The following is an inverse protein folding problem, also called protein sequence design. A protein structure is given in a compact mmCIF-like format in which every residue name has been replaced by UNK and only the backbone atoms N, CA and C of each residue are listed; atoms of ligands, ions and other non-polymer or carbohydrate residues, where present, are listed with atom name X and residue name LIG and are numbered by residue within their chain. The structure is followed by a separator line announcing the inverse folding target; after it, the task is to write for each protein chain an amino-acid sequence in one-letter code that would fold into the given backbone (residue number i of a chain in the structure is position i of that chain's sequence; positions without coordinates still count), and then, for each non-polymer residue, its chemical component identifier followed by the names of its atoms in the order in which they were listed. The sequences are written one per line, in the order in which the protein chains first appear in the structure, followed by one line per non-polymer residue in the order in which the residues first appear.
data_IF_667313397320
#
_entry.id   IF_667313397320
#
_cell.length_a   1.000
_cell.length_b   1.000
_cell.length_c   1.000
_cell.angle_alpha   90.00
_cell.angle_beta   90.00
_cell.angle_gamma   90.00
#
_symmetry.space_group_name_H-M   'P 1'
#
loop_
_entity.id
_entity.type
_entity.pdbx_description
1 polymer ?
#
# COMPACT_ATOMS: atom_id res chain seq x y z
N UNK A 1 -21.54 0.63 27.13
CA UNK A 1 -21.21 1.04 26.10
C UNK A 1 -21.18 0.07 25.21
N UNK A 2 -21.66 -0.08 24.57
CA UNK A 2 -22.20 -1.24 23.86
C UNK A 2 -20.92 -1.80 23.08
N UNK A 3 -21.03 -3.20 22.58
CA UNK A 3 -19.94 -3.97 21.88
C UNK A 3 -19.74 -3.07 20.36
N UNK A 4 -21.14 -1.96 19.70
CA UNK A 4 -20.63 -1.48 18.73
C UNK A 4 -19.55 -0.38 18.85
N UNK A 5 -20.34 0.60 20.12
CA UNK A 5 -19.50 1.50 20.26
C UNK A 5 -17.65 1.45 20.44
N UNK A 6 -17.79 -0.01 21.07
CA UNK A 6 -16.12 -0.33 21.16
C UNK A 6 -15.41 -0.55 19.87
N UNK A 7 -16.04 -1.40 18.91
CA UNK A 7 -15.68 -1.63 17.49
C UNK A 7 -15.57 -0.48 16.99
N UNK A 8 -16.39 0.63 17.03
CA UNK A 8 -16.20 1.77 16.13
C UNK A 8 -14.69 2.97 16.47
N UNK A 9 -14.43 2.80 18.23
CA UNK A 9 -13.53 3.37 18.41
C UNK A 9 -12.03 2.73 18.14
N UNK A 10 -12.38 1.24 18.74
CA UNK A 10 -10.71 0.57 17.60
C UNK A 10 -10.33 0.78 16.39
N UNK A 11 -11.49 1.10 15.42
CA UNK A 11 -11.33 1.22 14.34
C UNK A 11 -10.46 2.60 14.07
N UNK A 12 -11.04 3.47 14.82
CA UNK A 12 -10.71 4.87 14.06
C UNK A 12 -9.19 5.16 14.72
N UNK A 13 -8.51 4.02 16.09
CA UNK A 13 -7.26 4.33 16.60
C UNK A 13 -6.33 3.56 16.14
N UNK A 14 -6.91 3.11 15.10
CA UNK A 14 -6.40 1.91 13.79
C UNK A 14 -5.98 2.66 13.18
N UNK A 15 -6.63 3.30 12.12
CA UNK A 15 -7.14 4.28 11.26
C UNK A 15 -5.97 5.41 11.62
N UNK A 16 -6.46 6.20 12.74
CA UNK A 16 -5.30 7.06 13.44
C UNK A 16 -3.87 6.49 13.57
N UNK A 17 -3.34 5.53 14.18
CA UNK A 17 -1.90 4.61 14.11
C UNK A 17 -1.41 4.43 12.65
N UNK A 18 -2.17 4.35 11.80
CA UNK A 18 -2.19 3.83 10.41
C UNK A 18 -1.18 4.72 9.78
N UNK A 19 -2.22 6.26 10.03
CA UNK A 19 -1.68 8.08 9.13
C UNK A 19 -0.62 8.28 9.91
N UNK A 20 -0.19 8.00 11.30
CA UNK A 20 1.19 8.37 12.02
C UNK A 20 1.97 8.28 11.91
N UNK A 21 1.86 6.30 11.57
CA UNK A 21 2.98 5.88 10.50
C UNK A 21 3.39 5.95 9.43
N UNK A 22 2.51 6.56 8.54
CA UNK A 22 2.94 6.93 7.03
C UNK A 22 3.70 8.42 7.58
N UNK A 23 3.04 9.31 8.40
CA UNK A 23 4.17 10.58 8.55
C UNK A 23 5.39 10.43 8.83
N UNK A 24 5.58 9.28 10.08
CA UNK A 24 6.85 8.96 10.22
C UNK A 24 7.87 8.36 9.09
N UNK A 25 7.41 7.51 8.18
CA UNK A 25 8.23 7.01 7.19
C UNK A 25 8.00 8.04 6.06
N UNK A 26 7.22 9.15 5.41
CA UNK A 26 7.67 10.48 5.02
C UNK A 26 8.65 11.57 5.61
N UNK A 27 8.81 11.88 6.60
CA UNK A 27 9.52 13.30 7.01
C UNK A 27 10.30 12.85 7.96
N UNK A 28 10.69 11.39 8.36
CA UNK A 28 11.86 11.27 9.17
C UNK A 28 13.14 10.39 7.81
N UNK A 29 13.76 11.53 8.04
CA UNK A 29 14.92 10.81 7.08
C UNK A 29 16.18 10.41 7.51
N UNK A 30 15.96 10.25 8.80
CA UNK A 30 16.56 9.35 9.76
C UNK A 30 16.41 8.25 10.25
N UNK A 31 15.15 7.64 9.66
CA UNK A 31 14.61 6.76 9.63
C UNK A 31 15.72 5.29 8.14
N UNK A 32 17.06 4.73 8.60
CA UNK A 32 18.02 4.12 8.03
C UNK A 32 17.06 3.20 7.44
N UNK A 33 17.47 2.43 5.89
CA UNK A 33 17.18 1.65 5.31
C UNK A 33 16.46 0.44 6.20
N UNK A 34 17.06 -0.21 7.17
CA UNK A 34 16.78 -1.41 7.70
C UNK A 34 15.59 -0.92 8.39
N UNK A 35 14.92 0.10 9.38
CA UNK A 35 13.48 0.46 9.56
C UNK A 35 12.37 0.04 8.49
N UNK A 36 13.23 1.03 7.60
CA UNK A 36 12.41 1.15 6.71
C UNK A 36 11.47 0.04 6.00
N UNK A 37 12.35 -1.15 5.54
CA UNK A 37 12.32 -2.56 5.22
C UNK A 37 11.35 -3.26 5.59
N UNK A 38 11.39 -2.72 7.86
CA UNK A 38 10.36 -3.42 8.15
C UNK A 38 9.59 -2.94 8.56
N UNK A 39 9.06 -1.53 8.76
CA UNK A 39 7.84 -0.82 8.99
C UNK A 39 7.10 -1.04 7.75
N UNK A 40 7.41 -0.43 6.24
CA UNK A 40 6.61 -0.38 5.32
C UNK A 40 5.81 -1.94 5.15
N UNK A 41 6.32 -3.23 5.53
CA UNK A 41 5.30 -4.08 4.55
C UNK A 41 4.27 -4.44 5.87
N UNK A 42 5.19 -4.30 7.05
CA UNK A 42 4.10 -4.35 8.66
C UNK A 42 2.92 -3.20 8.55
N UNK A 43 3.22 -2.09 7.88
CA UNK A 43 1.91 -1.18 7.71
C UNK A 43 1.14 -1.21 6.66
N UNK A 44 2.10 -1.77 5.27
CA UNK A 44 0.91 -2.25 4.30
C UNK A 44 -0.12 -3.49 4.55
N UNK A 45 0.14 -4.31 5.46
CA UNK A 45 -0.56 -5.37 6.18
C UNK A 45 -1.99 -4.86 7.12
N UNK A 46 -1.67 -3.49 7.57
CA UNK A 46 -2.73 -3.11 8.02
C UNK A 46 -3.82 -2.31 7.56
N UNK A 47 -3.18 -1.67 6.52
CA UNK A 47 -4.09 -1.36 5.88
C UNK A 47 -4.94 -2.49 5.20
N UNK A 48 -6.16 -2.46 5.68
CA UNK A 48 -7.31 -3.31 5.33
C UNK A 48 -7.62 -2.92 4.21
N UNK A 49 -8.70 -4.02 3.54
CA UNK A 49 -9.56 -3.86 2.25
C UNK A 49 -11.06 -3.11 3.19
N UNK A 50 -11.03 -3.02 4.21
CA UNK A 50 -12.50 -2.90 4.99
C UNK A 50 -12.05 -1.27 5.47
N UNK A 51 -10.50 -0.62 5.33
CA UNK A 51 -10.62 0.90 6.21
C UNK A 51 -11.18 2.07 5.12
N UNK A 52 -11.86 2.80 6.19
CA UNK A 52 -12.73 3.70 4.90
C UNK A 52 -11.29 4.67 4.23
N UNK A 53 -11.76 5.13 2.99
CA UNK A 53 -11.17 5.56 2.17
C UNK A 53 -10.89 7.09 2.44
N UNK A 54 -9.90 8.00 2.62
CA UNK A 54 -9.47 9.29 3.37
C UNK A 54 -8.20 10.23 1.90
N UNK A 55 -8.96 10.58 1.56
CA UNK A 55 -7.83 11.74 0.56
C UNK A 55 -6.47 11.87 1.11
N UNK A 56 -5.65 11.80 2.62
CA UNK A 56 -4.94 11.88 3.32
C UNK A 56 -4.06 10.40 2.60
N UNK A 57 -4.87 8.95 3.57
CA UNK A 57 -4.53 8.03 3.42
C UNK A 57 -4.01 7.38 1.75
N UNK A 58 -4.82 8.04 0.72
CA UNK A 58 -4.89 7.69 -0.40
C UNK A 58 -3.41 8.27 -1.22
N UNK A 59 -3.81 9.63 -0.69
CA UNK A 59 -2.05 9.95 -1.24
C UNK A 59 -0.72 9.80 -0.89
N UNK A 60 -1.52 9.41 0.50
CA UNK A 60 -0.35 9.18 1.58
C UNK A 60 0.42 7.54 1.07
N UNK A 61 -0.65 6.75 0.54
CA UNK A 61 -0.31 5.46 -0.06
C UNK A 61 0.63 5.19 -1.23
N UNK A 62 -0.06 6.32 -2.14
CA UNK A 62 0.80 6.39 -3.60
C UNK A 62 1.71 7.04 -3.44
N UNK A 63 2.19 7.91 -2.31
CA UNK A 63 3.60 8.65 -2.21
C UNK A 63 4.73 7.64 -1.58
N UNK A 64 4.24 6.83 -0.72
CA UNK A 64 5.37 5.52 -0.24
C UNK A 64 5.26 4.63 -1.43
N UNK A 65 4.20 4.28 -2.38
CA UNK A 65 4.95 3.47 -3.33
C UNK A 65 5.56 3.85 -4.26
N UNK A 66 5.71 5.48 -4.67
CA UNK A 66 6.32 6.14 -5.40
C UNK A 66 7.97 6.16 -4.87
N UNK A 67 8.06 6.73 -3.39
CA UNK A 67 9.15 6.44 -2.77
C UNK A 67 10.40 5.15 -2.57
N UNK A 68 9.37 4.26 -2.44
CA UNK A 68 9.56 3.16 -1.59
C UNK A 68 9.66 1.27 -2.25
N UNK A 69 9.41 1.56 -3.65
CA UNK A 69 9.04 0.57 -4.71
C UNK A 69 9.30 -0.80 -3.71
N UNK A 70 10.53 -0.83 -4.32
CA UNK A 70 11.37 -2.32 -3.21
C UNK A 70 10.89 -2.61 -2.47
N UNK A 71 10.24 -1.59 -0.88
CA UNK A 71 10.46 -1.93 0.21
C UNK A 71 8.19 -2.15 0.16
N UNK A 72 7.65 -1.51 -0.75
CA UNK A 72 6.55 -2.01 -0.78
C UNK A 72 6.15 -3.14 -2.04
N UNK A 73 7.27 -3.72 -2.99
CA UNK A 73 7.01 -4.97 -3.30
C UNK A 73 7.81 -6.27 -2.82
N UNK A 74 8.37 -5.66 -2.10
CA UNK A 74 9.49 -6.81 -1.35
C UNK A 74 10.67 -7.24 -2.36
N UNK A 75 11.67 -7.65 -1.83
CA UNK A 75 12.57 -8.44 -2.50
C UNK A 75 12.27 -9.01 -3.97
N UNK A 76 11.62 -10.14 -3.42
CA UNK A 76 11.00 -11.11 -4.29
C UNK A 76 9.76 -10.87 -4.90
N UNK A 77 9.21 -9.51 -4.99
CA UNK A 77 7.87 -9.48 -5.61
C UNK A 77 6.86 -9.85 -4.51
N UNK A 78 6.70 -10.35 -3.28
CA UNK A 78 6.04 -10.91 -2.33
C UNK A 78 4.64 -9.98 -1.86
N UNK A 79 5.07 -8.95 -1.34
CA UNK A 79 4.06 -8.09 -1.94
C UNK A 79 2.92 -7.39 -2.58
N UNK A 80 3.63 -7.57 -3.83
CA UNK A 80 2.85 -6.47 -5.02
C UNK A 80 1.47 -7.26 -4.92
N UNK A 81 1.25 -8.32 -4.93
CA UNK A 81 -0.63 -8.59 -5.00
C UNK A 81 -1.27 -7.98 -3.84
N UNK A 82 -0.59 -7.88 -2.84
CA UNK A 82 -1.40 -7.42 -2.08
C UNK A 82 -1.50 -5.70 -2.09
N UNK A 83 -0.25 -4.98 -2.95
CA UNK A 83 -0.62 -3.44 -3.17
C UNK A 83 -1.35 -3.24 -4.24
N UNK A 84 -1.51 -3.86 -4.91
CA UNK A 84 -2.21 -4.54 -6.40
C UNK A 84 -3.66 -3.93 -5.54
N UNK A 85 -4.32 -5.05 -4.82
CA UNK A 85 -5.43 -5.41 -4.26
C UNK A 85 -5.86 -3.77 -3.79
N UNK A 86 -4.80 -3.53 -2.57
CA UNK A 86 -5.33 -1.99 -2.16
C UNK A 86 -5.62 -1.15 -2.83
N UNK A 87 -5.21 -0.95 -4.14
CA UNK A 87 -4.82 0.50 -5.24
C UNK A 87 -6.13 -0.04 -5.75
N UNK A 88 -6.69 -1.16 -6.29
CA UNK A 88 -7.74 -1.27 -7.21
C UNK A 88 -9.51 -1.09 -5.76
N UNK A 89 -8.84 -1.76 -4.57
CA UNK A 89 -9.76 -1.55 -3.76
C UNK A 89 -10.25 -0.07 -3.91
N UNK A 90 -9.16 1.25 -3.66
CA UNK A 90 -9.31 2.25 -3.44
C UNK A 90 -10.03 3.00 -4.55
N UNK A 91 -9.69 2.49 -5.90
CA UNK A 91 -10.08 2.80 -7.08
C UNK A 91 -11.93 2.81 -7.53
N UNK A 92 -12.26 1.54 -6.40
CA UNK A 92 -13.82 1.31 -6.52
C UNK A 92 -14.51 2.12 -5.80
N UNK A 93 -14.02 2.51 -4.31
CA UNK A 93 -14.09 3.19 -3.69
C UNK A 93 -13.87 5.00 -3.40
N UNK A 94 -13.05 5.47 -3.92
CA UNK A 94 -12.63 6.66 -3.62
C UNK A 94 -12.76 7.61 -5.17
N UNK A 95 -13.29 8.70 -5.21
CA UNK A 95 -13.00 9.96 -6.15
C UNK A 95 -11.46 10.58 -6.25
N UNK A 96 -10.37 10.29 -5.97
CA UNK A 96 -8.99 10.24 -6.26
C UNK A 96 -8.41 9.65 -7.27
N UNK A 97 -9.30 9.12 -8.37
CA UNK A 97 -8.80 8.04 -9.60
C UNK A 97 -7.96 8.39 -10.29
N UNK A 98 -7.51 9.34 -10.49
CA UNK A 98 -6.16 10.09 -10.87
C UNK A 98 -4.90 9.12 -10.50
N UNK A 99 -4.58 9.81 -9.19
CA UNK A 99 -3.63 9.65 -8.73
C UNK A 99 -3.87 7.99 -8.42
N UNK A 100 -4.07 7.48 -8.18
CA UNK A 100 -4.33 6.20 -8.05
C UNK A 100 -4.32 5.27 -9.07
N UNK A 101 -4.82 6.03 -10.49
CA UNK A 101 -4.65 5.43 -11.80
C UNK A 101 -2.82 5.25 -11.83
N UNK A 102 -2.18 6.69 -12.13
CA UNK A 102 -1.07 6.89 -11.80
C UNK A 102 -0.21 6.17 -11.38
N UNK A 103 -0.21 6.17 -10.10
CA UNK A 103 0.09 4.89 -9.21
C UNK A 103 0.14 3.38 -9.71
N UNK A 104 -0.86 3.05 -10.28
CA UNK A 104 -1.55 1.94 -10.67
C UNK A 104 -0.21 1.44 -11.76
N UNK A 105 -0.36 2.42 -12.80
CA UNK A 105 0.55 2.51 -13.78
C UNK A 105 1.96 2.43 -14.05
N UNK A 106 2.47 2.90 -12.94
CA UNK A 106 3.91 3.16 -12.15
C UNK A 106 3.80 1.87 -11.93
N UNK A 107 3.16 1.35 -10.53
CA UNK A 107 3.68 -0.70 -10.43
C UNK A 107 3.65 -1.24 -11.38
N UNK A 108 2.64 -1.04 -12.45
CA UNK A 108 2.74 -2.06 -13.84
C UNK A 108 4.03 -1.86 -15.08
N UNK A 109 4.34 -0.52 -15.07
CA UNK A 109 5.73 -0.49 -15.35
C UNK A 109 6.77 -0.61 -14.83
N UNK A 110 6.84 -0.52 -13.91
CA UNK A 110 8.10 -1.00 -12.90
C UNK A 110 7.96 -2.43 -12.58
N UNK A 111 6.58 -3.20 -12.92
CA UNK A 111 6.61 -4.95 -13.25
C UNK A 111 7.31 -5.15 -14.18
N UNK A 112 6.70 -4.73 -15.50
CA UNK A 112 6.94 -5.09 -16.76
C UNK A 112 8.40 -4.85 -17.21
N UNK A 113 9.12 -3.68 -16.73
CA UNK A 113 10.55 -3.90 -17.00
C UNK A 113 11.52 -4.22 -16.08
N UNK A 114 11.22 -4.99 -15.04
CA UNK A 114 11.50 -6.21 -13.90
C UNK A 114 11.06 -7.57 -14.55
N UNK A 115 10.34 -8.00 -15.65
CA UNK A 115 9.24 -8.52 -15.59
C UNK A 115 10.35 -10.57 -15.47
N UNK A 116 11.85 -10.22 -16.14
CA UNK A 116 12.27 -11.36 -16.71
C UNK A 116 12.93 -12.20 -15.45
N UNK A 117 12.70 -10.56 -14.20
CA UNK A 117 13.65 -10.94 -12.69
C UNK A 117 12.40 -11.66 -11.81
N UNK A 118 11.44 -11.54 -12.24
CA UNK A 118 10.27 -11.74 -11.40
C UNK A 118 9.93 -13.52 -11.31
N UNK A 119 10.17 -13.98 -9.84
CA UNK A 119 9.96 -15.31 -10.09
C UNK A 119 9.05 -16.15 -11.06
N UNK A 120 8.54 -17.11 -11.98
CA UNK A 120 7.84 -17.28 -12.11
C UNK A 120 6.69 -17.67 -12.12
N UNK A 121 6.46 -18.43 -10.75
CA UNK A 121 5.22 -18.75 -9.78
C UNK A 121 4.81 -17.61 -9.18
N UNK A 122 5.37 -16.15 -8.98
CA UNK A 122 4.56 -14.76 -9.34
C UNK A 122 3.57 -14.15 -9.93
N UNK A 123 4.41 -14.48 -11.52
CA UNK A 123 3.91 -13.86 -13.01
C UNK A 123 2.67 -14.36 -12.72
N UNK A 124 1.82 -15.30 -12.90
CA UNK A 124 1.04 -15.90 -13.35
C UNK A 124 -0.39 -15.50 -12.21
N UNK A 125 0.09 -14.89 -11.00
CA UNK A 125 -0.70 -14.45 -10.20
C UNK A 125 -0.70 -12.74 -10.57
N UNK A 126 0.28 -11.83 -10.54
CA UNK A 126 0.19 -11.01 -11.18
C UNK A 126 -0.31 -10.76 -12.49
N UNK A 127 -0.67 -11.32 -13.63
CA UNK A 127 -1.10 -11.09 -14.95
C UNK A 127 -2.19 -10.87 -15.01
N UNK A 128 -2.95 -11.62 -13.96
CA UNK A 128 -4.47 -10.89 -13.62
C UNK A 128 -4.85 -9.79 -13.10
N UNK A 129 -3.92 -9.32 -12.75
CA UNK A 129 -3.96 -7.40 -12.58
C UNK A 129 -4.01 -6.32 -13.49
N UNK A 130 -3.20 -6.97 -14.88
CA UNK A 130 -3.13 -6.64 -16.16
C UNK A 130 -3.83 -6.70 -17.24
N UNK A 131 -4.93 -7.59 -17.24
CA UNK A 131 -6.01 -7.44 -18.43
C UNK A 131 -7.07 -6.02 -17.80
#
# INVERSE_FOLDING_TARGET
MSTSDKELRDQHVTDQAISIVFQIIRYVPQLGSNNINEIIPKWLNYLSIKTKPNNNLISNLCDIIHLYPNQCFGKEYQHVERVLEIIQFFQKTDSQRQVLTDTLTFIKDSLQSNWDTIPESKRDGLSKHFN
#
